data_IF_321421522881
#
_entry.id   IF_321421522881
#
_cell.length_a   1.000
_cell.length_b   1.000
_cell.length_c   1.000
_cell.angle_alpha   90.00
_cell.angle_beta   90.00
_cell.angle_gamma   90.00
#
_symmetry.space_group_name_H-M   'P 1'
#
loop_
_entity.id
_entity.type
_entity.pdbx_description
1 polymer ?
#
# COMPACT_ATOMS: atom_id res chain seq x y z
N UNK A 1 37.13 7.58 -23.36
CA UNK A 1 36.40 9.08 -23.29
C UNK A 1 37.13 10.27 -23.53
N UNK A 2 37.52 11.30 -23.54
CA UNK A 2 37.96 12.11 -23.51
C UNK A 2 37.51 12.95 -22.54
N UNK A 3 38.13 13.37 -21.55
CA UNK A 3 36.86 14.08 -19.93
C UNK A 3 36.45 15.53 -20.67
N UNK A 4 37.31 16.07 -21.31
CA UNK A 4 37.29 17.23 -22.60
C UNK A 4 35.69 16.90 -23.35
N UNK A 5 35.11 15.95 -23.86
CA UNK A 5 34.15 15.39 -24.62
C UNK A 5 32.89 15.20 -23.59
N UNK A 6 33.44 14.60 -22.45
CA UNK A 6 32.30 14.79 -21.53
C UNK A 6 31.80 15.96 -20.61
N UNK A 7 32.54 16.76 -20.44
CA UNK A 7 32.27 18.28 -19.64
C UNK A 7 31.23 19.18 -21.11
N UNK A 8 32.01 18.89 -22.70
CA UNK A 8 31.12 19.50 -23.39
C UNK A 8 29.83 19.18 -23.34
N UNK A 9 29.69 17.57 -23.42
CA UNK A 9 28.68 17.18 -23.67
C UNK A 9 27.15 17.64 -22.38
N UNK A 10 27.98 17.63 -21.15
CA UNK A 10 27.31 17.96 -19.98
C UNK A 10 27.34 19.79 -20.13
N UNK A 11 27.89 20.60 -20.77
CA UNK A 11 27.87 21.78 -20.91
C UNK A 11 26.68 22.39 -22.11
N UNK A 12 26.73 21.16 -23.07
CA UNK A 12 25.81 21.48 -24.07
C UNK A 12 24.21 20.95 -23.48
N UNK A 13 24.14 19.81 -22.71
CA UNK A 13 22.84 19.18 -22.05
C UNK A 13 22.25 20.30 -21.36
N UNK A 14 23.34 21.13 -20.41
CA UNK A 14 23.10 22.41 -19.34
C UNK A 14 21.74 23.48 -20.55
N UNK A 15 23.01 24.02 -21.30
CA UNK A 15 22.60 25.06 -22.25
C UNK A 15 21.06 24.68 -23.15
N UNK A 16 21.03 23.68 -23.27
CA UNK A 16 19.74 22.71 -24.11
C UNK A 16 18.70 23.04 -23.18
N UNK A 17 18.63 22.90 -21.65
CA UNK A 17 17.64 22.46 -20.57
C UNK A 17 17.29 23.85 -20.50
N UNK A 18 18.36 24.87 -20.30
CA UNK A 18 18.10 26.34 -20.29
C UNK A 18 17.57 27.09 -20.85
N UNK A 19 17.95 26.92 -22.25
CA UNK A 19 17.28 27.25 -23.71
C UNK A 19 16.08 27.02 -23.59
N UNK A 20 15.56 25.10 -23.42
CA UNK A 20 14.14 25.20 -23.37
C UNK A 20 13.50 26.05 -22.51
N UNK A 21 13.84 25.85 -21.04
CA UNK A 21 13.16 26.70 -19.82
C UNK A 21 12.80 28.49 -20.52
N UNK A 22 13.51 28.86 -21.13
CA UNK A 22 13.97 30.16 -21.49
C UNK A 22 12.50 30.14 -22.92
N UNK A 23 12.34 29.36 -23.79
CA UNK A 23 11.65 29.43 -24.88
C UNK A 23 10.59 28.88 -24.71
N UNK A 24 9.99 27.70 -23.59
CA UNK A 24 9.33 27.21 -23.21
C UNK A 24 8.81 26.99 -21.59
N UNK A 25 8.40 28.62 -21.26
CA UNK A 25 8.42 28.36 -19.51
C UNK A 25 7.16 27.84 -19.04
N UNK A 26 7.41 27.21 -18.45
CA UNK A 26 6.63 26.83 -17.65
C UNK A 26 5.23 27.70 -17.06
N UNK A 27 4.35 27.50 -17.13
CA UNK A 27 2.79 28.57 -16.68
C UNK A 27 3.51 28.40 -14.92
N UNK A 28 4.19 30.08 -14.92
CA UNK A 28 3.71 30.15 -13.60
C UNK A 28 2.42 29.81 -12.61
N UNK A 29 2.16 29.30 -12.03
CA UNK A 29 0.65 29.79 -10.92
C UNK A 29 0.74 30.46 -10.95
N UNK A 30 -0.36 30.91 -11.17
CA UNK A 30 -1.28 32.58 -11.31
C UNK A 30 -1.11 32.28 -9.23
N UNK A 31 -0.88 33.69 -8.80
CA UNK A 31 -0.79 33.42 -7.60
C UNK A 31 -2.41 33.10 -7.06
N UNK A 32 -3.35 34.31 -7.54
CA UNK A 32 -4.73 34.48 -7.68
C UNK A 32 -4.65 32.92 -6.99
N UNK A 33 -4.70 32.24 -8.07
CA UNK A 33 -5.31 30.81 -8.18
C UNK A 33 -4.78 29.71 -7.06
N UNK A 34 -3.17 30.26 -6.35
CA UNK A 34 -2.93 29.62 -5.19
C UNK A 34 -3.85 30.11 -4.31
N UNK A 35 -3.93 31.58 -3.92
CA UNK A 35 -4.68 31.65 -2.89
C UNK A 35 -5.98 31.18 -2.85
N UNK A 36 -6.80 30.94 -3.89
CA UNK A 36 -8.21 30.49 -3.85
C UNK A 36 -8.02 29.08 -3.44
N UNK A 37 -7.24 28.19 -4.44
CA UNK A 37 -6.77 27.07 -3.50
C UNK A 37 -6.64 26.84 -2.35
N UNK A 38 -5.93 27.87 -1.79
CA UNK A 38 -5.35 27.67 -0.28
C UNK A 38 -6.87 28.30 0.63
N UNK A 39 -7.54 28.72 0.24
CA UNK A 39 -9.19 29.32 0.79
C UNK A 39 -10.04 28.25 1.05
N UNK A 40 -9.57 27.64 -0.36
CA UNK A 40 -11.00 26.46 -0.15
C UNK A 40 -10.69 24.98 0.24
N UNK A 41 -9.80 24.70 1.12
CA UNK A 41 -9.04 23.82 2.18
C UNK A 41 -9.12 24.19 3.08
N UNK A 42 -10.87 24.79 3.36
CA UNK A 42 -10.50 25.35 4.95
C UNK A 42 -11.44 24.34 5.99
N UNK A 43 -10.31 24.39 7.06
CA UNK A 43 -10.40 23.69 8.54
C UNK A 43 -11.90 23.68 9.35
N UNK A 44 -13.32 23.43 9.06
CA UNK A 44 -14.42 23.27 9.88
C UNK A 44 -14.57 21.64 9.44
N UNK A 45 -14.68 21.58 7.94
CA UNK A 45 -14.87 19.71 7.82
C UNK A 45 -13.61 18.93 8.40
N UNK A 46 -12.69 19.51 8.37
CA UNK A 46 -10.78 19.07 8.60
C UNK A 46 -11.06 19.02 10.31
N UNK A 47 -11.27 20.01 11.02
CA UNK A 47 -11.44 20.18 12.42
C UNK A 47 -12.76 19.12 12.94
N UNK A 48 -13.83 18.61 12.40
CA UNK A 48 -14.28 18.40 13.00
C UNK A 48 -14.20 16.53 12.93
N UNK A 49 -13.53 16.30 11.73
CA UNK A 49 -12.96 14.84 11.65
C UNK A 49 -11.71 14.65 12.51
N UNK A 50 -11.01 15.31 12.72
CA UNK A 50 -10.05 15.16 14.08
C UNK A 50 -10.47 15.28 15.41
N UNK A 51 -11.57 15.68 15.60
CA UNK A 51 -12.06 15.66 17.25
C UNK A 51 -12.78 14.42 16.96
N UNK A 52 -12.99 13.49 16.07
CA UNK A 52 -14.11 12.27 15.92
C UNK A 52 -13.39 11.49 16.01
N UNK A 53 -11.72 11.61 15.82
CA UNK A 53 -10.79 10.36 15.49
C UNK A 53 -9.88 9.98 16.39
N UNK A 54 -9.50 11.35 17.41
CA UNK A 54 -8.55 11.76 18.78
C UNK A 54 -9.24 10.85 19.66
N UNK A 55 -8.27 10.01 19.90
CA UNK A 55 -8.31 8.52 21.11
C UNK A 55 -7.98 9.65 22.67
N UNK A 56 -9.77 9.46 22.98
CA UNK A 56 -9.91 10.00 24.52
C UNK A 56 -9.37 9.24 25.63
N UNK A 57 -8.92 8.15 25.55
CA UNK A 57 -7.91 7.50 26.71
C UNK A 57 -6.83 6.44 25.75
N UNK A 58 -5.64 6.54 25.30
CA UNK A 58 -5.27 5.77 24.78
C UNK A 58 -4.23 5.14 25.96
N UNK A 59 -4.43 3.90 25.05
CA UNK A 59 -3.83 2.03 25.57
C UNK A 59 -2.40 2.14 24.99
N UNK A 60 -1.30 2.43 25.48
CA UNK A 60 -0.03 1.83 24.74
C UNK A 60 0.69 0.47 24.81
N UNK A 61 1.11 -0.07 23.59
CA UNK A 61 1.30 -1.66 23.77
C UNK A 61 3.08 -1.14 23.16
N UNK A 62 3.93 -1.85 23.75
CA UNK A 62 5.46 -1.93 23.53
C UNK A 62 6.04 -3.19 23.26
N UNK A 63 6.82 -3.27 21.32
CA UNK A 63 6.83 -4.61 21.85
C UNK A 63 8.74 -4.41 21.21
N UNK A 64 9.52 -5.36 20.60
CA UNK A 64 10.28 -5.19 20.06
C UNK A 64 10.30 -4.58 18.64
N UNK A 65 9.05 -4.97 18.03
CA UNK A 65 8.90 -4.14 16.75
C UNK A 65 8.20 -3.19 16.31
N UNK A 66 7.26 -2.92 18.03
CA UNK A 66 6.09 -1.82 17.14
C UNK A 66 5.98 -1.20 18.60
N UNK A 67 5.50 -0.22 18.55
CA UNK A 67 4.66 0.65 19.56
C UNK A 67 3.30 0.97 18.49
N UNK A 68 2.10 0.66 19.55
CA UNK A 68 0.66 0.46 19.17
C UNK A 68 -0.12 1.83 20.47
N UNK A 69 -0.78 2.34 19.80
CA UNK A 69 -1.74 2.99 20.78
C UNK A 69 -3.29 2.60 20.04
N UNK A 70 -4.06 2.01 21.29
CA UNK A 70 -4.81 1.83 21.03
C UNK A 70 -6.26 2.77 21.60
N UNK A 71 -7.13 3.26 20.91
CA UNK A 71 -8.20 3.96 21.38
C UNK A 71 -9.05 2.97 22.76
N UNK A 72 -9.18 3.04 23.81
CA UNK A 72 -9.70 2.41 24.95
C UNK A 72 -11.46 2.45 24.61
N UNK A 73 -11.85 3.60 24.18
CA UNK A 73 -13.62 3.76 23.92
C UNK A 73 -13.98 2.73 22.84
N UNK A 74 -13.58 3.03 21.76
CA UNK A 74 -13.65 2.41 20.69
C UNK A 74 -13.07 1.38 19.98
N UNK A 75 -11.77 0.89 21.31
CA UNK A 75 -11.11 -0.57 20.83
C UNK A 75 -10.34 -0.79 19.67
N UNK A 76 -10.64 0.64 18.74
CA UNK A 76 -9.62 0.76 17.59
C UNK A 76 -7.72 0.74 17.95
N UNK A 77 -7.63 0.25 16.84
CA UNK A 77 -6.00 0.91 16.85
C UNK A 77 -5.57 2.30 16.08
N UNK A 78 -5.40 3.19 16.57
CA UNK A 78 -5.34 4.14 15.90
C UNK A 78 -3.32 4.41 16.09
N UNK A 79 -2.74 3.98 16.41
CA UNK A 79 -1.61 4.52 16.07
C UNK A 79 -0.36 3.42 15.85
N UNK A 80 0.51 2.97 15.34
CA UNK A 80 1.06 1.96 15.34
C UNK A 80 2.69 2.48 14.65
N UNK A 81 3.92 2.80 15.00
CA UNK A 81 5.49 2.61 14.93
C UNK A 81 5.90 1.97 14.63
N UNK A 82 6.82 1.92 13.78
CA UNK A 82 7.76 0.37 13.21
C UNK A 82 9.02 0.87 13.96
N UNK A 83 9.24 0.30 15.07
CA UNK A 83 10.80 0.78 15.93
C UNK A 83 11.53 0.36 15.39
N UNK A 84 11.71 -0.57 14.36
CA UNK A 84 12.92 -0.79 13.44
C UNK A 84 13.13 -0.38 12.45
N UNK A 85 12.27 0.88 11.71
CA UNK A 85 12.18 1.32 10.50
C UNK A 85 12.49 3.18 10.91
N UNK A 86 13.24 4.00 10.34
CA UNK A 86 13.18 5.42 10.85
C UNK A 86 12.34 5.85 9.70
N UNK A 87 12.12 7.35 10.40
CA UNK A 87 11.35 8.46 9.15
C UNK A 87 11.87 8.69 8.27
N UNK A 88 11.71 8.96 7.11
CA UNK A 88 12.33 9.64 5.99
C UNK A 88 12.39 11.16 6.46
N UNK A 89 13.59 11.88 6.24
CA UNK A 89 13.50 13.16 6.59
C UNK A 89 14.39 13.29 8.08
N UNK A 90 14.48 12.41 9.02
CA UNK A 90 14.42 12.76 10.67
C UNK A 90 14.68 11.12 10.93
N UNK A 91 16.11 10.70 10.62
CA UNK A 91 16.71 9.42 11.37
C UNK A 91 16.92 9.53 12.48
N UNK A 92 16.49 10.15 13.80
CA UNK A 92 16.04 9.69 14.66
C UNK A 92 14.73 9.31 15.34
N UNK A 93 13.42 9.45 14.48
CA UNK A 93 12.26 8.95 14.69
C UNK A 93 12.01 7.87 14.24
N UNK A 94 11.20 7.07 14.76
CA UNK A 94 10.84 5.74 14.25
C UNK A 94 9.72 5.87 12.87
N UNK A 95 9.61 5.42 11.86
CA UNK A 95 8.28 5.75 11.10
C UNK A 95 6.80 5.23 11.94
N UNK A 96 6.20 6.23 11.58
CA UNK A 96 4.68 5.49 11.79
C UNK A 96 3.47 5.25 10.82
N UNK A 97 3.57 4.23 10.69
CA UNK A 97 2.71 3.42 9.92
C UNK A 97 0.94 3.65 9.96
N UNK A 98 0.53 3.89 11.16
CA UNK A 98 -0.97 4.27 11.54
C UNK A 98 -0.80 5.56 12.22
N UNK A 99 -1.55 6.40 12.22
CA UNK A 99 -1.53 7.43 12.73
C UNK A 99 -2.92 8.66 12.34
N UNK A 100 -3.71 8.76 13.33
CA UNK A 100 -4.77 9.74 13.12
C UNK A 100 -4.55 11.17 13.98
N UNK A 101 -3.43 11.83 13.73
CA UNK A 101 -3.19 13.03 14.00
C UNK A 101 -3.31 13.92 12.49
N UNK A 102 -3.07 15.03 12.70
CA UNK A 102 -3.02 16.32 12.24
C UNK A 102 -2.70 15.95 10.46
N UNK A 103 -1.33 15.28 10.58
CA UNK A 103 -0.70 15.00 9.22
C UNK A 103 -1.30 13.59 8.12
N UNK A 104 -2.07 12.87 8.71
CA UNK A 104 -2.82 12.24 8.10
C UNK A 104 -3.77 11.38 9.24
N UNK A 105 -4.35 10.32 8.08
CA UNK A 105 -5.38 9.55 9.07
C UNK A 105 -5.24 8.40 8.56
N UNK A 106 -4.29 7.38 9.30
CA UNK A 106 -4.34 5.71 8.60
C UNK A 106 -4.44 5.03 9.75
N UNK A 107 -5.61 4.71 10.20
CA UNK A 107 -6.13 3.46 11.18
C UNK A 107 -6.79 1.53 11.15
N UNK A 108 -6.62 1.20 11.91
CA UNK A 108 -7.32 -0.03 11.86
C UNK A 108 -8.80 -0.57 12.96
N UNK A 109 -9.47 0.09 12.68
CA UNK A 109 -11.08 -0.55 13.20
C UNK A 109 -11.07 -1.95 13.04
N UNK A 110 -12.26 -2.45 14.29
CA UNK A 110 -12.68 -3.27 13.84
C UNK A 110 -14.55 -3.27 14.90
N UNK A 111 -15.70 -3.93 14.39
CA UNK A 111 -16.64 -3.50 14.85
C UNK A 111 -17.73 -5.11 14.71
N UNK A 112 -18.72 -5.30 15.82
CA UNK A 112 -19.26 -6.42 15.72
C UNK A 112 -20.72 -5.78 15.19
N UNK A 113 -20.93 -6.45 13.71
CA UNK A 113 -22.25 -6.30 13.20
C UNK A 113 -23.70 -7.31 13.15
N UNK A 114 -24.83 -6.62 13.59
CA UNK A 114 -26.06 -7.89 14.10
C UNK A 114 -26.30 -7.98 12.14
N UNK A 115 -27.44 -8.90 11.88
CA UNK A 115 -28.00 -9.36 10.94
C UNK A 115 -28.67 -8.27 10.04
N UNK A 116 -28.76 -6.98 10.07
CA UNK A 116 -29.32 -5.79 9.81
C UNK A 116 -28.12 -4.96 9.13
N UNK A 117 -26.69 -5.64 9.12
CA UNK A 117 -25.56 -4.14 9.54
C UNK A 117 -25.49 -3.34 10.51
N UNK A 118 -25.82 -2.96 11.32
CA UNK A 118 -25.38 -2.13 12.58
C UNK A 118 -24.98 -2.57 13.67
N UNK A 119 -24.09 -2.26 14.15
CA UNK A 119 -23.21 -2.41 15.11
C UNK A 119 -23.34 -2.73 16.11
N UNK A 120 -23.12 -3.38 16.84
CA UNK A 120 -23.98 -3.87 18.41
C UNK A 120 -23.08 -3.59 19.24
N UNK A 121 -21.45 -2.94 19.30
CA UNK A 121 -21.23 -2.08 20.15
C UNK A 121 -20.77 -0.25 19.79
N UNK A 122 -21.82 -0.14 19.04
CA UNK A 122 -22.19 1.35 19.20
C UNK A 122 -22.52 2.42 20.07
N UNK A 123 -22.16 3.18 20.44
CA UNK A 123 -22.13 3.58 21.58
C UNK A 123 -21.54 3.49 23.45
N UNK A 124 -21.06 1.94 23.30
CA UNK A 124 -20.19 1.43 24.22
C UNK A 124 -18.87 1.99 24.05
N UNK A 125 -19.03 1.94 25.26
CA UNK A 125 -16.83 1.74 25.43
C UNK A 125 -16.67 1.07 26.38
N UNK A 126 -15.35 0.64 26.00
CA UNK A 126 -14.62 -0.54 26.41
C UNK A 126 -13.54 -0.09 27.80
N UNK A 127 -13.34 -1.06 28.38
CA UNK A 127 -12.58 -0.71 29.41
C UNK A 127 -11.15 -1.78 29.58
N UNK A 128 -10.23 -1.15 29.88
CA UNK A 128 -9.07 -2.16 30.20
C UNK A 128 -9.05 -1.84 31.51
N UNK A 129 -8.07 -3.08 31.73
CA UNK A 129 -7.26 -3.21 33.15
C UNK A 129 -5.97 -2.29 33.30
N UNK A 130 -5.60 -1.91 32.28
CA UNK A 130 -3.90 -1.27 32.40
C UNK A 130 -4.08 -0.17 31.25
N UNK A 131 -3.24 0.83 31.63
CA UNK A 131 -2.90 2.05 30.36
C UNK A 131 -1.88 1.12 29.30
N UNK A 132 -0.97 0.74 29.88
CA UNK A 132 0.35 0.65 29.13
C UNK A 132 0.81 -0.77 29.46
N UNK A 133 1.31 -1.71 27.96
CA UNK A 133 2.00 -2.74 28.00
C UNK A 133 3.29 -2.96 27.14
N UNK A 134 3.63 -4.10 27.95
CA UNK A 134 5.45 -4.07 27.50
C UNK A 134 5.17 -5.49 27.11
N UNK A 135 5.77 -5.86 26.18
CA UNK A 135 6.41 -7.26 25.43
C UNK A 135 7.13 -7.81 26.96
N UNK A 136 6.81 -8.80 27.90
CA UNK A 136 7.08 -9.89 29.24
C UNK A 136 7.28 -11.12 28.60
N UNK A 137 8.13 -11.88 27.65
CA UNK A 137 8.15 -13.19 27.00
C UNK A 137 7.95 -12.97 25.20
N UNK A 138 7.08 -13.89 24.93
CA UNK A 138 6.54 -14.29 23.34
C UNK A 138 5.55 -13.52 23.03
N UNK A 139 4.59 -12.90 23.73
CA UNK A 139 3.34 -12.42 23.80
C UNK A 139 3.04 -11.35 24.32
N UNK A 140 2.37 -10.75 24.71
CA UNK A 140 1.11 -9.54 25.19
C UNK A 140 -0.04 -9.39 24.59
N UNK A 141 -0.73 -9.51 25.19
CA UNK A 141 -2.17 -9.44 25.34
C UNK A 141 -3.02 -7.93 26.17
N UNK A 142 -3.84 -7.61 25.09
CA UNK A 142 -4.55 -6.65 25.96
C UNK A 142 -5.95 -6.88 25.20
N UNK A 143 -6.65 -6.76 27.01
CA UNK A 143 -8.25 -7.40 26.84
C UNK A 143 -8.64 -5.85 27.09
N UNK A 144 -9.84 -5.82 26.19
CA UNK A 144 -10.87 -4.57 26.37
C UNK A 144 -12.03 -5.26 26.58
N UNK A 145 -13.15 -5.04 27.38
CA UNK A 145 -13.87 -5.67 27.94
C UNK A 145 -15.12 -4.39 27.88
N UNK A 146 -16.09 -4.66 27.05
CA UNK A 146 -17.55 -4.02 27.30
C UNK A 146 -18.33 -4.60 28.04
N UNK A 147 -18.99 -3.05 28.66
CA UNK A 147 -20.47 -3.88 29.48
C UNK A 147 -21.20 -5.20 28.94
N UNK A 148 -21.66 -5.79 29.90
CA UNK A 148 -23.19 -6.54 28.98
C UNK A 148 -23.88 -5.72 28.48
N UNK A 149 -24.48 -5.91 27.20
CA UNK A 149 -25.61 -5.24 26.66
C UNK A 149 -26.17 -6.04 25.73
N UNK A 150 -27.53 -6.17 26.04
CA UNK A 150 -28.19 -7.06 25.53
C UNK A 150 -28.58 -8.45 25.50
N UNK A 151 -28.02 -8.74 26.32
CA UNK A 151 -27.06 -10.90 26.87
C UNK A 151 -26.35 -10.83 25.85
N UNK A 152 -25.76 -9.48 25.60
CA UNK A 152 -23.99 -9.95 25.33
C UNK A 152 -22.83 -9.59 25.78
N UNK A 153 -21.84 -10.70 25.93
CA UNK A 153 -21.23 -9.83 26.77
C UNK A 153 -19.79 -10.10 25.83
N UNK A 154 -19.22 -9.05 25.86
CA UNK A 154 -18.49 -9.03 24.40
C UNK A 154 -16.61 -8.51 25.07
N UNK A 155 -15.69 -8.98 25.04
CA UNK A 155 -14.24 -9.03 24.77
C UNK A 155 -13.81 -9.00 23.60
N UNK A 156 -12.68 -7.42 23.55
CA UNK A 156 -12.31 -7.25 22.21
C UNK A 156 -10.26 -7.60 22.98
N UNK A 157 -10.05 -8.44 21.98
CA UNK A 157 -8.61 -9.21 22.70
C UNK A 157 -7.46 -8.42 21.60
N UNK A 158 -6.59 -7.88 21.73
CA UNK A 158 -5.12 -7.98 20.71
C UNK A 158 -4.34 -8.72 21.37
N UNK A 159 -3.48 -9.38 20.57
CA UNK A 159 -2.19 -10.19 21.27
C UNK A 159 -1.06 -9.65 19.81
N UNK A 160 -0.31 -8.94 20.30
CA UNK A 160 1.19 -8.87 19.78
C UNK A 160 2.39 -9.84 20.32
N UNK A 161 2.74 -10.23 19.50
CA UNK A 161 4.15 -11.49 19.02
C UNK A 161 5.83 -10.87 18.77
N UNK A 162 6.78 -11.15 19.67
CA UNK A 162 7.96 -11.04 19.81
C UNK A 162 8.46 -11.42 18.21
N UNK A 163 9.26 -10.62 17.64
CA UNK A 163 9.99 -10.46 16.47
C UNK A 163 8.97 -9.85 14.94
N UNK A 164 7.07 -9.98 15.73
CA UNK A 164 6.15 -9.77 13.96
C UNK A 164 5.79 -8.76 14.18
N UNK A 165 5.35 -8.20 13.05
CA UNK A 165 4.69 -7.15 12.61
C UNK A 165 3.26 -7.55 12.39
N UNK A 166 2.50 -8.58 12.71
CA UNK A 166 0.96 -9.17 12.94
C UNK A 166 0.53 -9.16 14.06
N UNK A 167 -0.66 -8.39 14.37
CA UNK A 167 -1.44 -8.20 15.31
C UNK A 167 -2.67 -8.91 15.05
N UNK A 168 -2.28 -10.15 16.18
CA UNK A 168 -3.94 -10.98 16.05
C UNK A 168 -5.00 -9.59 17.06
N UNK A 169 -6.19 -10.05 16.03
CA UNK A 169 -7.41 -9.10 17.01
C UNK A 169 -8.69 -10.24 17.05
N UNK A 170 -9.24 -10.68 17.95
CA UNK A 170 -10.20 -11.08 18.47
C UNK A 170 -10.99 -10.88 19.38
N UNK A 171 -12.60 -11.09 18.90
CA UNK A 171 -13.55 -11.09 19.75
C UNK A 171 -13.91 -12.45 20.12
N UNK A 172 -14.02 -12.34 21.98
CA UNK A 172 -14.57 -13.21 22.47
C UNK A 172 -16.43 -12.48 22.93
N UNK A 173 -16.99 -13.64 22.90
CA UNK A 173 -18.53 -13.41 22.50
C UNK A 173 -19.07 -14.48 23.84
N UNK A 174 -19.76 -14.10 24.13
CA UNK A 174 -20.40 -15.01 25.20
C UNK A 174 -22.47 -14.08 25.12
N UNK A 175 -23.04 -15.48 24.38
CA UNK A 175 -24.60 -14.83 24.47
C UNK A 175 -25.68 -15.58 25.60
N UNK A 176 -26.13 -14.48 26.44
CA UNK A 176 -26.77 -14.68 27.42
C UNK A 176 -28.41 -14.29 26.94
N UNK A 177 -28.61 -13.83 25.69
CA UNK A 177 -30.09 -13.08 25.87
C UNK A 177 -31.07 -13.73 25.61
N UNK A 178 -30.92 -15.13 25.70
CA UNK A 178 -32.05 -16.34 25.43
C UNK A 178 -32.70 -16.72 24.38
N UNK A 179 -32.30 -16.16 22.97
CA UNK A 179 -32.02 -16.39 21.99
C UNK A 179 -30.67 -16.48 21.23
N UNK A 180 -30.48 -17.33 19.96
CA UNK A 180 -29.65 -17.49 18.92
C UNK A 180 -29.16 -15.70 18.07
N UNK A 181 -28.31 -15.71 18.42
CA UNK A 181 -27.75 -14.56 17.29
C UNK A 181 -26.91 -14.24 16.70
N UNK A 182 -26.96 -13.96 15.25
CA UNK A 182 -26.75 -13.72 14.22
C UNK A 182 -25.41 -12.58 13.94
N UNK A 183 -23.85 -12.46 14.06
CA UNK A 183 -23.49 -11.64 14.22
C UNK A 183 -22.21 -12.04 12.96
N UNK A 184 -21.85 -10.39 12.07
CA UNK A 184 -20.70 -10.64 11.77
C UNK A 184 -19.21 -9.90 12.13
N UNK A 185 -18.07 -10.04 12.40
CA UNK A 185 -17.15 -9.23 12.16
C UNK A 185 -16.51 -8.55 11.49
N UNK A 186 -16.74 -6.85 11.55
CA UNK A 186 -15.89 -5.93 10.08
C UNK A 186 -15.02 -5.68 10.55
N UNK A 187 -13.97 -5.51 9.97
CA UNK A 187 -12.56 -5.54 9.96
C UNK A 187 -12.15 -4.30 8.87
N UNK A 188 -11.93 -3.01 9.28
CA UNK A 188 -11.22 -2.23 8.13
C UNK A 188 -10.06 -1.54 8.41
N UNK A 189 -9.71 -0.87 7.37
CA UNK A 189 -8.57 0.17 7.39
C UNK A 189 -9.40 1.59 6.74
N UNK A 190 -9.07 2.60 7.36
CA UNK A 190 -9.31 3.77 7.04
C UNK A 190 -8.48 4.20 6.64
N UNK A 191 -8.25 4.94 5.61
CA UNK A 191 -7.02 5.79 5.36
C UNK A 191 -7.69 7.19 4.64
N UNK A 192 -6.98 8.24 4.92
CA UNK A 192 -7.16 9.49 3.52
C UNK A 192 -6.09 9.34 2.45
N UNK A 193 -6.38 10.18 1.55
CA UNK A 193 -5.76 10.32 0.16
C UNK A 193 -4.01 10.97 0.65
N UNK A 194 -3.61 11.33 1.78
CA UNK A 194 -2.20 11.68 1.99
C UNK A 194 -1.01 11.09 1.09
N UNK A 195 -0.42 11.59 0.74
CA UNK A 195 1.15 11.07 -0.04
C UNK A 195 1.78 10.46 0.88
N UNK A 196 2.48 8.92 1.18
CA UNK A 196 3.66 8.61 2.05
C UNK A 196 5.04 9.71 2.00
N UNK A 197 5.27 9.45 2.96
CA UNK A 197 6.61 10.05 3.19
C UNK A 197 7.60 9.43 2.17
N UNK A 198 8.50 10.31 2.04
CA UNK A 198 9.48 9.47 0.24
C UNK A 198 9.20 9.19 -0.09
N UNK A 199 7.71 10.17 -0.93
CA UNK A 199 7.13 9.86 -2.15
C UNK A 199 7.64 11.14 -3.08
N UNK A 200 8.89 10.29 -4.10
CA UNK A 200 9.12 11.95 -5.00
C UNK A 200 9.08 11.43 -6.41
N UNK A 201 8.60 12.49 -7.30
CA UNK A 201 8.45 12.81 -8.74
C UNK A 201 8.79 11.45 -9.49
N UNK A 202 10.12 10.71 -9.20
CA UNK A 202 10.85 9.76 -9.87
C UNK A 202 10.90 8.54 -9.01
N UNK A 203 10.17 8.31 -7.75
CA UNK A 203 9.99 7.42 -7.29
C UNK A 203 8.35 6.96 -6.75
N UNK A 204 7.30 7.13 -7.66
CA UNK A 204 5.99 6.74 -7.73
C UNK A 204 5.58 5.60 -7.36
N UNK A 205 5.04 5.02 -6.47
CA UNK A 205 4.77 3.56 -6.11
C UNK A 205 3.59 3.62 -6.37
N UNK A 206 2.34 2.63 -6.38
CA UNK A 206 1.06 2.19 -5.91
C UNK A 206 0.78 2.58 -4.45
N UNK A 207 0.21 3.84 -4.39
CA UNK A 207 -0.51 3.72 -2.56
C UNK A 207 -2.07 3.68 -2.99
N UNK A 208 -3.08 2.76 -2.33
CA UNK A 208 -3.65 2.59 -2.02
C UNK A 208 -4.62 1.45 -2.01
N UNK A 209 -5.71 0.87 -1.88
CA UNK A 209 -6.13 -0.40 -1.65
C UNK A 209 -5.90 -1.48 -2.73
N UNK A 210 -6.14 -2.32 -1.91
CA UNK A 210 -5.56 -4.56 -2.51
C UNK A 210 -6.35 -5.52 -2.15
N UNK A 211 -6.71 -5.91 -2.96
CA UNK A 211 -7.23 -6.92 -2.75
C UNK A 211 -6.58 -8.55 -3.18
N UNK A 212 -6.30 -9.20 -2.65
CA UNK A 212 -5.85 -10.88 -3.66
C UNK A 212 -6.92 -11.97 -3.15
N UNK A 213 -7.79 -12.80 -4.33
CA UNK A 213 -8.33 -13.86 -3.78
C UNK A 213 -8.11 -15.07 -5.00
N UNK A 214 -8.28 -16.11 -4.29
CA UNK A 214 -8.04 -17.20 -5.65
C UNK A 214 -8.47 -16.99 -6.93
N UNK A 215 -9.64 -16.20 -7.16
CA UNK A 215 -10.72 -16.09 -7.88
C UNK A 215 -9.97 -14.85 -8.69
N UNK A 216 -9.49 -13.73 -8.26
CA UNK A 216 -9.56 -12.60 -9.19
C UNK A 216 -8.25 -11.95 -8.85
N UNK A 217 -7.20 -12.66 -8.32
CA UNK A 217 -5.83 -12.84 -8.77
C UNK A 217 -5.62 -11.26 -7.73
N UNK A 218 -4.30 -10.68 -7.84
CA UNK A 218 -4.38 -9.47 -7.45
C UNK A 218 -4.50 -8.37 -7.80
N UNK A 219 -5.53 -7.55 -7.49
CA UNK A 219 -6.52 -6.43 -7.65
C UNK A 219 -5.94 -5.35 -6.85
N UNK A 220 -5.79 -3.92 -7.55
CA UNK A 220 -6.18 -2.60 -7.12
C UNK A 220 -6.89 -1.64 -7.17
N UNK A 221 -7.61 -1.25 -6.35
CA UNK A 221 -8.61 -0.22 -6.16
C UNK A 221 -8.23 1.03 -6.18
N UNK A 222 -7.89 2.06 -7.32
CA UNK A 222 -7.48 3.21 -6.90
C UNK A 222 -8.36 4.42 -6.32
N UNK A 223 -7.97 4.92 -5.44
CA UNK A 223 -8.54 6.31 -4.61
C UNK A 223 -8.93 7.03 -6.09
N UNK A 224 -8.84 7.20 -7.52
CA UNK A 224 -9.99 7.81 -8.47
C UNK A 224 -10.86 7.15 -8.75
N UNK A 225 -10.42 5.61 -8.89
CA UNK A 225 -12.04 4.94 -9.29
C UNK A 225 -12.98 4.83 -8.41
N UNK A 226 -12.58 5.03 -6.65
CA UNK A 226 -13.70 5.30 -5.63
C UNK A 226 -14.36 6.52 -5.44
N UNK A 227 -13.59 7.49 -6.45
CA UNK A 227 -14.19 8.86 -6.13
C UNK A 227 -15.09 9.21 -7.12
N UNK A 228 -14.47 8.06 -8.41
CA UNK A 228 -15.79 8.27 -9.61
C UNK A 228 -16.73 7.34 -9.18
N UNK A 229 -16.70 6.53 -8.51
CA UNK A 229 -17.69 5.47 -7.84
C UNK A 229 -18.70 6.33 -6.77
N UNK A 230 -18.28 7.27 -5.82
CA UNK A 230 -18.76 8.22 -4.91
C UNK A 230 -19.47 9.24 -5.83
N UNK A 231 -18.92 9.79 -6.97
CA UNK A 231 -19.65 10.91 -8.09
C UNK A 231 -20.73 10.18 -8.94
N UNK A 232 -20.34 9.35 -9.17
CA UNK A 232 -21.63 8.49 -10.31
C UNK A 232 -22.74 7.63 -9.68
N UNK A 233 -22.77 7.21 -7.96
CA UNK A 233 -23.41 6.31 -7.28
C UNK A 233 -23.64 5.07 -7.79
N UNK A 234 -22.98 4.80 -8.58
CA UNK A 234 -22.35 3.25 -9.44
C UNK A 234 -21.10 2.95 -8.11
N UNK A 235 -21.39 1.49 -7.90
CA UNK A 235 -20.22 0.73 -7.88
C UNK A 235 -19.11 -0.34 -8.96
N UNK A 236 -18.78 0.61 -9.76
CA UNK A 236 -17.98 0.40 -11.29
C UNK A 236 -16.48 -0.02 -10.71
N UNK A 237 -15.71 0.16 -9.66
CA UNK A 237 -13.96 -0.75 -9.03
C UNK A 237 -14.40 -1.73 -9.36
N UNK A 238 -13.89 -2.15 -10.18
CA UNK A 238 -13.67 -3.81 -10.37
C UNK A 238 -12.45 -4.68 -9.33
N UNK A 239 -13.29 -5.33 -8.64
CA UNK A 239 -13.18 -6.27 -7.61
C UNK A 239 -13.68 -7.62 -7.18
N UNK A 240 -13.27 -8.34 -6.83
CA UNK A 240 -13.69 -9.73 -6.06
C UNK A 240 -13.88 -8.84 -4.67
N UNK A 241 -15.55 -8.65 -4.66
CA UNK A 241 -16.28 -8.62 -3.39
C UNK A 241 -16.79 -10.07 -2.26
N UNK A 242 -16.78 -11.24 -2.70
CA UNK A 242 -16.91 -12.44 -2.13
C UNK A 242 -15.88 -13.10 -2.07
N UNK A 243 -15.31 -13.87 -1.32
CA UNK A 243 -13.75 -14.51 -1.02
C UNK A 243 -14.26 -15.36 -0.03
N UNK A 244 -13.74 -17.10 0.20
CA UNK A 244 -13.35 -17.87 1.24
C UNK A 244 -12.44 -17.49 1.66
N UNK A 245 -11.07 -17.33 1.23
CA UNK A 245 -9.68 -17.08 1.55
C UNK A 245 -9.79 -15.79 0.65
N UNK A 246 -7.94 -15.10 1.23
CA UNK A 246 -7.13 -14.61 0.62
C UNK A 246 -6.69 -13.35 1.39
N UNK A 247 -6.45 -12.42 1.36
CA UNK A 247 -6.11 -11.28 2.14
C UNK A 247 -6.56 -9.63 1.47
N UNK A 248 -6.90 -8.80 1.93
CA UNK A 248 -7.13 -7.43 1.33
C UNK A 248 -6.48 -6.40 2.32
N UNK A 249 -6.38 -5.01 2.14
CA UNK A 249 -5.65 -3.86 2.83
C UNK A 249 -5.12 -2.94 2.03
N UNK A 250 -4.31 -2.18 2.43
CA UNK A 250 -3.70 -0.90 1.79
C UNK A 250 -2.36 -0.55 1.73
N UNK A 251 -1.49 -0.96 0.83
CA UNK A 251 -0.35 -1.21 0.38
C UNK A 251 0.11 0.24 0.44
N UNK A 252 1.24 1.28 0.86
CA UNK A 252 1.66 2.46 0.44
C UNK A 252 3.38 1.82 0.27
N UNK A 253 4.49 3.02 -0.42
CA UNK A 253 5.58 2.73 -0.85
C UNK A 253 6.71 1.81 -0.24
N UNK A 254 6.65 1.49 0.93
CA UNK A 254 7.57 0.34 1.54
C UNK A 254 6.44 -0.28 2.55
N UNK A 255 5.63 -0.20 2.84
CA UNK A 255 5.16 -0.54 3.50
C UNK A 255 3.69 -1.17 3.41
N UNK A 256 3.19 -1.76 4.29
CA UNK A 256 1.55 -2.25 3.55
C UNK A 256 0.99 -2.35 5.14
N UNK A 257 -0.40 -2.46 5.30
CA UNK A 257 -1.53 -3.00 6.16
C UNK A 257 -2.21 -4.39 5.83
N UNK A 258 -2.58 -5.01 6.55
CA UNK A 258 -3.19 -6.46 5.36
C UNK A 258 -4.48 -7.45 6.29
N UNK A 259 -5.33 -7.24 6.09
CA UNK A 259 -6.45 -8.12 6.85
C UNK A 259 -5.93 -9.72 6.03
N UNK A 260 -5.77 -10.48 7.01
CA UNK A 260 -5.20 -12.24 6.23
C UNK A 260 -6.62 -12.91 6.82
N UNK A 261 -7.34 -13.22 5.41
CA UNK A 261 -8.07 -14.55 5.90
C UNK A 261 -7.82 -15.48 5.71
N UNK A 262 -6.62 -15.91 5.31
CA UNK A 262 -6.10 -17.03 5.48
C UNK A 262 -4.82 -17.36 5.64
N UNK A 263 -3.95 -17.43 7.14
CA UNK A 263 -2.53 -17.55 7.25
C UNK A 263 -1.83 -18.71 6.76
N UNK A 264 -0.82 -18.90 6.30
CA UNK A 264 -0.42 -19.90 4.99
C UNK A 264 -0.22 -21.34 6.11
N UNK A 265 -0.70 -22.37 5.48
CA UNK A 265 -0.77 -23.31 5.96
C UNK A 265 -1.78 -23.34 7.34
N UNK A 266 -2.75 -22.57 7.23
CA UNK A 266 -3.76 -22.19 8.22
C UNK A 266 -5.09 -21.85 8.07
N UNK A 267 -6.36 -22.09 8.92
CA UNK A 267 -7.89 -22.02 8.23
C UNK A 267 -8.01 -20.95 8.01
N UNK A 268 -8.92 -21.02 7.08
CA UNK A 268 -9.87 -19.17 6.28
C UNK A 268 -10.83 -18.88 7.64
N UNK A 269 -10.86 -17.52 7.95
CA UNK A 269 -11.79 -17.29 9.21
C UNK A 269 -12.89 -16.88 8.12
N UNK A 270 -13.25 -17.00 7.10
CA UNK A 270 -14.66 -17.56 6.37
C UNK A 270 -15.33 -18.85 6.55
N UNK A 271 -14.34 -19.51 7.53
CA UNK A 271 -15.10 -21.01 7.70
C UNK A 271 -16.88 -20.84 7.47
N UNK A 272 -17.49 -19.94 8.28
CA UNK A 272 -18.93 -20.46 8.68
C UNK A 272 -19.73 -19.22 7.27
N UNK A 273 -18.97 -18.86 6.59
CA UNK A 273 -19.45 -18.60 4.70
C UNK A 273 -18.63 -17.90 4.08
N UNK A 274 -19.11 -17.55 3.10
CA UNK A 274 -17.54 -16.21 2.57
C UNK A 274 -17.61 -14.73 2.96
N UNK A 275 -16.53 -14.50 3.12
CA UNK A 275 -16.43 -13.21 3.70
C UNK A 275 -16.72 -12.24 2.97
N UNK A 276 -16.96 -10.87 3.07
CA UNK A 276 -17.57 -10.15 2.29
C UNK A 276 -16.55 -8.66 2.55
N UNK A 277 -16.17 -8.67 0.92
CA UNK A 277 -14.73 -7.64 0.83
C UNK A 277 -16.07 -6.03 0.52
N UNK A 278 -15.79 -4.80 1.29
CA UNK A 278 -16.11 -3.48 0.74
C UNK A 278 -14.96 -2.69 0.58
N UNK A 279 -14.51 -2.17 -0.46
CA UNK A 279 -13.74 -0.71 -0.42
C UNK A 279 -14.36 0.59 -1.09
N UNK A 280 -14.48 1.26 -0.27
CA UNK A 280 -15.57 2.24 -0.46
C UNK A 280 -14.50 3.64 -0.45
N UNK A 281 -14.89 4.66 -0.95
CA UNK A 281 -14.50 6.28 -0.25
C UNK A 281 -16.00 6.39 0.71
N UNK A 282 -15.60 7.32 1.76
CA UNK A 282 -16.57 7.54 2.67
C UNK A 282 -16.85 8.95 2.55
N UNK A 283 -17.85 10.10 3.28
CA UNK A 283 -18.73 10.91 3.29
C UNK A 283 -17.43 11.93 3.86
N UNK A 284 -16.69 11.58 4.55
CA UNK A 284 -15.13 12.62 5.08
C UNK A 284 -13.83 12.47 4.35
N UNK A 285 -14.28 12.51 3.28
CA UNK A 285 -12.65 12.09 2.21
C UNK A 285 -11.82 11.40 2.57
N UNK A 286 -12.27 10.22 3.84
CA UNK A 286 -11.40 8.90 3.74
C UNK A 286 -11.94 7.76 2.71
N UNK A 287 -10.43 6.43 2.94
CA UNK A 287 -11.08 6.00 2.05
C UNK A 287 -11.35 4.20 2.88
N UNK A 288 -12.14 3.50 2.69
CA UNK A 288 -12.35 2.28 3.81
C UNK A 288 -11.55 1.06 2.70
N UNK A 289 -11.25 -0.09 3.45
CA UNK A 289 -11.03 -1.30 3.08
C UNK A 289 -11.29 -2.11 3.95
N UNK A 290 -12.69 -2.95 3.78
CA UNK A 290 -13.45 -3.89 4.66
C UNK A 290 -13.82 -4.91 4.39
N UNK A 291 -13.25 -6.08 5.56
CA UNK A 291 -13.93 -7.25 5.39
C UNK A 291 -15.02 -7.56 6.89
N UNK A 292 -16.05 -8.26 6.03
CA UNK A 292 -17.34 -8.46 6.89
C UNK A 292 -17.03 -10.36 7.07
N UNK A 293 -16.86 -10.70 8.36
CA UNK A 293 -16.50 -12.21 8.38
C UNK A 293 -17.37 -12.88 9.00
N UNK A 294 -18.49 -13.52 8.33
CA UNK A 294 -19.48 -13.91 9.13
C UNK A 294 -19.64 -15.20 10.35
N UNK A 295 -20.03 -15.06 11.85
CA UNK A 295 -19.79 -16.26 12.46
C UNK A 295 -21.09 -16.96 12.23
N UNK A 296 -21.14 -18.62 12.47
CA UNK A 296 -22.16 -19.10 12.93
C UNK A 296 -22.94 -18.78 13.84
N UNK A 297 -24.34 -19.08 14.24
CA UNK A 297 -25.50 -18.87 14.88
C UNK A 297 -24.98 -19.07 16.32
N UNK A 298 -24.78 -17.75 17.21
CA UNK A 298 -24.38 -18.23 18.90
C UNK A 298 -25.24 -18.79 19.49
N UNK A 299 -25.78 -19.47 19.91
CA UNK A 299 -27.01 -20.22 20.53
C UNK A 299 -26.61 -19.47 21.90
N UNK A 300 -27.96 -19.43 22.88
CA UNK A 300 -28.50 -18.65 23.93
C UNK A 300 -27.28 -19.46 24.82
N UNK A 301 -26.56 -18.92 25.98
CA UNK A 301 -25.63 -19.57 26.86
C UNK A 301 -23.88 -20.47 26.18
N UNK A 302 -23.91 -19.97 24.89
CA UNK A 302 -22.75 -20.30 23.89
C UNK A 302 -21.78 -19.06 23.95
N UNK A 303 -20.58 -19.55 23.72
CA UNK A 303 -19.53 -18.62 23.18
C UNK A 303 -18.73 -18.82 22.12
N UNK A 304 -18.68 -17.75 21.95
CA UNK A 304 -18.01 -17.66 20.03
C UNK A 304 -17.08 -16.41 19.87
N UNK A 305 -15.96 -16.98 19.18
CA UNK A 305 -14.69 -16.47 18.99
C UNK A 305 -14.87 -15.57 17.46
N UNK A 306 -14.13 -14.76 17.38
CA UNK A 306 -14.06 -14.30 15.82
C UNK A 306 -13.03 -13.53 16.01
N UNK A 307 -11.08 -14.02 15.40
CA UNK A 307 -10.15 -13.74 14.71
C UNK A 307 -9.60 -13.49 13.92
N UNK A 308 -9.11 -12.41 13.29
CA UNK A 308 -8.48 -12.39 12.27
C UNK A 308 -6.79 -11.46 12.57
N UNK A 309 -5.93 -11.86 11.71
CA UNK A 309 -4.65 -11.23 11.91
C UNK A 309 -4.33 -10.10 10.72
N UNK A 310 -4.12 -8.92 11.93
CA UNK A 310 -3.74 -7.77 11.06
C UNK A 310 -1.88 -7.63 10.64
N UNK A 311 -1.82 -7.54 9.50
CA UNK A 311 -0.26 -7.54 9.55
C UNK A 311 -0.19 -5.72 9.02
N UNK A 312 0.61 -5.14 9.88
CA UNK A 312 0.87 -4.14 9.43
C UNK A 312 2.76 -3.82 9.62
N UNK A 313 3.36 -3.68 8.74
CA UNK A 313 4.67 -3.44 8.18
C UNK A 313 5.60 -3.76 7.04
N UNK A 314 6.56 -3.60 6.86
CA UNK A 314 7.30 -3.56 5.86
C UNK A 314 7.07 -4.81 4.76
N UNK A 315 6.99 -4.30 3.36
CA UNK A 315 7.07 -4.90 2.18
C UNK A 315 8.36 -6.05 2.06
N UNK A 316 8.67 -6.45 2.90
CA UNK A 316 10.23 -7.13 3.05
C UNK A 316 9.40 -8.86 2.68
N UNK A 317 10.42 -9.23 1.39
CA UNK A 317 9.64 -10.74 0.88
C UNK A 317 9.92 -11.87 1.88
N UNK A 318 10.83 -11.47 2.56
CA UNK A 318 11.27 -12.92 3.50
C UNK A 318 10.19 -12.75 4.75
N UNK A 319 9.80 -11.48 4.67
CA UNK A 319 8.54 -11.57 6.30
C UNK A 319 7.07 -11.94 5.34
N UNK A 320 6.92 -11.69 4.67
CA UNK A 320 5.09 -11.48 3.78
C UNK A 320 5.28 -12.85 3.58
N UNK A 321 6.51 -13.72 2.78
CA UNK A 321 6.19 -14.62 2.30
C UNK A 321 5.99 -15.97 2.86
N UNK A 322 5.69 -16.25 4.40
CA UNK A 322 5.43 -16.59 5.37
C UNK A 322 4.29 -16.27 5.92
N UNK A 323 3.20 -14.91 5.67
CA UNK A 323 2.10 -14.97 6.34
C UNK A 323 0.96 -15.20 5.74
N UNK A 324 0.73 -15.21 4.59
CA UNK A 324 0.07 -15.89 3.91
C UNK A 324 0.55 -16.11 1.99
N UNK A 325 -0.54 -17.08 1.85
CA UNK A 325 -0.12 -16.96 0.49
C UNK A 325 -0.40 -16.07 -0.93
N UNK A 326 0.56 -15.79 -1.43
CA UNK A 326 0.83 -15.01 -2.72
C UNK A 326 0.89 -13.17 -1.97
N UNK A 327 1.23 -13.23 -0.88
CA UNK A 327 1.17 -11.52 -0.25
C UNK A 327 2.83 -10.95 -1.02
N UNK A 328 3.54 -11.76 -1.39
CA UNK A 328 4.49 -11.10 -1.99
C UNK A 328 4.05 -10.12 -3.22
N UNK A 329 2.72 -10.63 -3.58
CA UNK A 329 2.22 -10.08 -4.86
C UNK A 329 2.26 -8.23 -4.86
N UNK A 330 1.97 -8.03 -3.11
CA UNK A 330 1.92 -6.82 -2.95
C UNK A 330 3.10 -6.04 -2.91
N UNK A 331 4.24 -6.33 -3.19
CA UNK A 331 5.40 -6.17 -3.75
C UNK A 331 5.33 -5.94 -5.55
N UNK A 332 4.38 -4.93 -5.53
CA UNK A 332 4.17 -4.46 -7.02
C UNK A 332 5.53 -4.18 -7.75
N UNK A 333 6.06 -4.65 -8.61
CA UNK A 333 7.09 -4.42 -9.95
C UNK A 333 6.62 -3.73 -10.78
N UNK A 334 4.92 -3.74 -10.92
CA UNK A 334 4.25 -3.18 -12.46
C UNK A 334 4.53 -3.52 -13.47
N UNK A 335 4.11 -3.40 -14.56
CA UNK A 335 4.04 -3.96 -15.64
C UNK A 335 5.38 -4.77 -15.99
N UNK A 336 6.60 -4.33 -15.81
CA UNK A 336 7.94 -5.33 -15.78
C UNK A 336 8.54 -6.36 -14.58
N UNK A 337 7.21 -6.64 -14.21
CA UNK A 337 7.71 -7.47 -12.96
C UNK A 337 8.42 -9.08 -13.35
N UNK A 338 7.82 -9.33 -14.58
CA UNK A 338 8.55 -10.78 -15.14
C UNK A 338 10.02 -10.54 -15.50
N UNK A 339 10.72 -9.07 -15.80
CA UNK A 339 11.97 -8.80 -16.24
C UNK A 339 12.70 -8.21 -14.18
N UNK A 340 11.91 -7.42 -13.35
CA UNK A 340 12.51 -7.16 -12.57
C UNK A 340 12.82 -8.25 -11.63
N UNK A 341 11.57 -8.97 -11.32
CA UNK A 341 12.39 -10.26 -10.27
C UNK A 341 12.89 -11.28 -10.39
N UNK A 342 13.71 -11.89 -11.76
CA UNK A 342 14.80 -12.72 -12.06
C UNK A 342 16.28 -11.40 -11.75
N UNK A 343 16.10 -10.54 -11.81
CA UNK A 343 16.88 -9.57 -11.62
C UNK A 343 16.90 -9.16 -10.18
N UNK A 344 16.54 -9.32 -9.58
CA UNK A 344 16.16 -8.60 -8.18
C UNK A 344 16.74 -10.26 -7.40
N UNK A 345 16.39 -11.12 -7.95
CA UNK A 345 16.16 -12.59 -7.25
C UNK A 345 18.21 -12.72 -7.57
N UNK A 346 18.68 -12.54 -8.66
CA UNK A 346 20.32 -12.39 -8.76
C UNK A 346 21.08 -11.44 -8.17
N UNK A 347 20.26 -10.21 -8.17
CA UNK A 347 20.82 -8.86 -6.77
C UNK A 347 21.09 -9.69 -5.51
N UNK A 348 19.91 -10.48 -5.35
CA UNK A 348 19.68 -10.78 -3.67
C UNK A 348 21.26 -12.20 -3.74
N UNK A 349 21.28 -12.94 -4.36
CA UNK A 349 22.13 -14.15 -4.49
C UNK A 349 23.69 -13.31 -4.86
N UNK A 350 23.72 -12.65 -5.47
CA UNK A 350 25.32 -11.88 -5.68
C UNK A 350 25.17 -10.94 -3.69
N UNK A 351 24.25 -10.25 -3.51
CA UNK A 351 24.57 -9.79 -2.18
C UNK A 351 25.05 -10.97 -1.17
N UNK A 352 24.37 -12.15 -1.03
CA UNK A 352 24.18 -13.16 -0.14
C UNK A 352 25.91 -13.69 0.30
N UNK A 353 26.43 -13.69 -1.26
CA UNK A 353 27.97 -14.23 -1.58
C UNK A 353 29.15 -13.28 -1.30
N UNK A 354 28.56 -11.92 -1.49
CA UNK A 354 29.53 -10.46 -1.51
C UNK A 354 29.53 -9.82 -0.34
N UNK A 355 28.17 -9.98 0.38
CA UNK A 355 27.98 -9.03 1.88
C UNK A 355 27.95 -8.16 1.70
N UNK A 356 27.90 -6.96 0.80
CA UNK A 356 27.86 -5.50 0.16
C UNK A 356 26.99 -5.23 -0.64
N UNK A 357 25.71 -4.14 -0.53
CA UNK A 357 24.73 -4.10 -1.65
C UNK A 357 25.51 -3.29 -2.42
N UNK A 358 26.26 -2.48 -2.42
CA UNK A 358 27.29 -1.78 -3.62
C UNK A 358 28.15 -2.70 -4.44
N UNK A 359 28.80 -3.47 -3.89
CA UNK A 359 29.31 -4.33 -4.68
C UNK A 359 28.41 -5.03 -5.43
N UNK A 360 27.56 -6.09 -4.93
CA UNK A 360 26.67 -6.81 -5.64
C UNK A 360 25.98 -5.81 -6.56
N UNK A 361 25.41 -4.69 -6.85
CA UNK A 361 24.81 -3.79 -7.93
C UNK A 361 26.08 -3.64 -8.90
N UNK A 362 27.31 -3.35 -8.70
CA UNK A 362 28.09 -3.65 -9.74
C UNK A 362 28.41 -4.57 -10.42
N UNK A 363 28.55 -5.59 -10.09
CA UNK A 363 28.71 -7.32 -10.14
C UNK A 363 27.16 -7.47 -11.80
N UNK A 364 26.26 -7.28 -10.62
CA UNK A 364 24.74 -7.30 -11.66
C UNK A 364 25.03 -6.68 -12.74
N UNK A 365 25.52 -5.29 -12.44
CA UNK A 365 25.70 -4.45 -13.63
C UNK A 365 26.45 -4.95 -14.96
N UNK A 366 27.76 -5.35 -14.72
CA UNK A 366 28.66 -6.19 -15.11
C UNK A 366 27.63 -7.30 -16.00
N UNK A 367 27.13 -8.12 -15.38
CA UNK A 367 26.77 -9.28 -16.28
C UNK A 367 25.55 -8.91 -16.85
N UNK A 368 24.48 -8.00 -16.20
CA UNK A 368 23.45 -7.63 -17.47
C UNK A 368 24.21 -6.93 -18.78
N UNK A 369 24.85 -5.93 -18.48
CA UNK A 369 25.53 -5.46 -20.05
C UNK A 369 26.37 -6.91 -20.58
N UNK A 370 27.29 -7.66 -19.90
CA UNK A 370 27.87 -8.51 -20.65
C UNK A 370 26.68 -9.59 -21.68
N UNK A 371 25.45 -9.75 -20.68
CA UNK A 371 24.60 -10.77 -21.49
C UNK A 371 23.74 -9.90 -22.58
N UNK A 372 23.73 -9.02 -22.56
CA UNK A 372 22.83 -7.92 -23.71
C UNK A 372 23.60 -7.48 -24.64
N UNK A 373 25.46 -7.49 -24.64
CA UNK A 373 26.45 -6.85 -25.40
C UNK A 373 25.96 -7.40 -26.70
N UNK A 374 25.84 -8.55 -27.12
CA UNK A 374 25.72 -8.84 -28.73
C UNK A 374 24.59 -7.93 -29.33
N UNK A 375 23.30 -7.78 -28.55
CA UNK A 375 22.04 -6.86 -29.05
C UNK A 375 22.84 -5.56 -29.30
N UNK A 376 23.28 -5.00 -28.36
CA UNK A 376 23.89 -3.74 -28.14
C UNK A 376 24.79 -3.40 -29.57
N UNK A 377 25.38 -4.04 -29.81
CA UNK A 377 26.62 -4.36 -30.45
C UNK A 377 26.12 -4.58 -32.19
N UNK A 378 25.11 -5.52 -32.13
CA UNK A 378 23.71 -5.21 -33.57
C UNK A 378 24.01 -4.13 -33.94
N UNK A 379 22.87 -3.67 -33.07
CA UNK A 379 22.32 -1.85 -32.80
C UNK A 379 23.43 -0.97 -33.06
N UNK A 380 24.84 -0.98 -32.76
CA UNK A 380 25.35 0.25 -33.01
C UNK A 380 26.11 -0.15 -34.61
N UNK A 381 26.19 -1.62 -34.94
CA UNK A 381 26.59 -1.55 -36.02
C UNK A 381 25.16 -1.38 -36.92
N UNK A 382 24.15 -1.27 -36.82
CA UNK A 382 23.14 -0.92 -37.75
C UNK A 382 22.93 0.30 -37.74
N UNK A 383 23.18 1.27 -36.42
CA UNK A 383 23.69 2.81 -36.50
C UNK A 383 24.29 3.26 -37.17
N UNK A 384 25.37 2.26 -37.14
CA UNK A 384 26.76 3.18 -37.90
C UNK A 384 26.52 2.83 -39.87
N UNK A 385 25.65 1.99 -40.32
CA UNK A 385 25.60 1.88 -41.26
C UNK A 385 24.32 2.44 -42.35
N UNK A 386 23.61 3.32 -40.76
CA UNK A 386 22.45 4.33 -41.11
C UNK A 386 23.19 5.92 -41.37
N UNK A 387 24.26 5.92 -40.39
CA UNK A 387 25.22 7.11 -40.90
C UNK A 387 25.77 7.35 -41.66
N UNK A 388 26.37 5.64 -42.08
CA UNK A 388 26.97 5.75 -43.55
C UNK A 388 26.31 6.06 -44.92
N UNK A 389 25.31 5.68 -44.56
CA UNK A 389 24.28 5.95 -46.18
C UNK A 389 23.58 7.19 -45.82
N UNK A 390 23.59 7.98 -44.42
CA UNK A 390 22.87 9.36 -44.76
C UNK A 390 23.43 10.24 -45.63
N UNK A 391 24.82 10.68 -46.66
CA UNK A 391 25.13 11.09 -47.01
C UNK A 391 24.63 10.94 -48.63
N UNK A 392 24.51 9.51 -49.05
CA UNK A 392 23.83 9.00 -49.62
C UNK A 392 22.16 9.58 -49.79
N UNK A 393 21.28 9.50 -48.87
CA UNK A 393 20.43 9.40 -48.31
C UNK A 393 19.93 10.97 -48.79
N UNK A 394 21.00 12.00 -48.54
CA UNK A 394 20.65 13.43 -49.04
C UNK A 394 21.25 13.61 -50.47
N UNK A 395 21.86 12.95 -51.20
CA UNK A 395 21.57 13.16 -52.56
C UNK A 395 20.93 12.83 -53.03
N UNK A 396 20.40 11.58 -52.86
CA UNK A 396 19.16 11.27 -53.51
C UNK A 396 17.97 12.31 -53.41
N UNK A 397 18.21 12.78 -52.28
CA UNK A 397 16.56 13.54 -51.92
C UNK A 397 17.33 15.03 -52.86
N UNK A 398 18.67 15.67 -52.48
CA UNK A 398 18.77 16.43 -53.73
C UNK A 398 18.55 16.75 -55.05
N UNK A 399 19.04 15.72 -55.53
CA UNK A 399 18.89 14.64 -57.53
C UNK A 399 17.33 15.02 -57.56
N UNK A 400 16.40 14.59 -56.70
CA UNK A 400 15.08 13.99 -57.14
C UNK A 400 14.08 14.73 -56.80
N UNK A 401 14.21 16.03 -56.10
CA UNK A 401 13.51 17.26 -55.42
C UNK A 401 12.43 16.46 -54.93
N UNK A 402 11.43 16.85 -55.34
CA UNK A 402 9.72 16.93 -55.35
C UNK A 402 8.82 15.64 -55.82
N UNK A 403 10.33 14.97 -56.41
CA UNK A 403 9.19 13.43 -57.29
C UNK A 403 9.59 12.28 -56.25
N UNK A 404 8.39 12.32 -55.55
CA UNK A 404 8.61 11.39 -54.32
C UNK A 404 8.83 10.01 -54.91
N UNK A 405 8.18 9.43 -56.18
CA UNK A 405 7.96 8.22 -56.98
C UNK A 405 10.05 7.68 -57.41
N UNK A 406 10.71 8.73 -57.89
CA UNK A 406 11.66 8.77 -58.20
C UNK A 406 12.62 8.85 -56.92
N UNK A 407 12.07 9.23 -56.08
CA UNK A 407 13.19 8.92 -54.40
C UNK A 407 13.05 7.68 -53.83
N UNK A 408 11.66 7.35 -54.00
CA UNK A 408 10.88 6.22 -53.33
C UNK A 408 11.99 4.75 -53.99
N UNK A 409 11.96 4.77 -55.46
CA UNK A 409 12.89 3.97 -56.12
C UNK A 409 14.43 3.83 -56.20
N UNK A 410 14.91 4.97 -55.96
CA UNK A 410 16.64 5.16 -56.12
C UNK A 410 16.67 4.60 -53.93
N UNK A 411 15.81 5.43 -53.20
CA UNK A 411 16.48 4.56 -51.84
C UNK A 411 16.22 3.06 -51.58
N UNK A 412 14.78 2.61 -52.48
CA UNK A 412 14.81 0.85 -52.28
C UNK A 412 16.42 -0.26 -53.17
N UNK A 413 17.27 0.93 -53.80
CA UNK A 413 18.37 0.48 -54.89
C UNK A 413 19.34 0.63 -54.10
N UNK A 414 19.85 1.03 -52.72
CA UNK A 414 20.68 1.85 -51.46
C UNK A 414 20.55 0.47 -50.98
#
# INVERSE_FOLDING_TARGET
>A
MDFKRLMAFFAISVAIFAGWEHFFPSPKPNPAQQAAQQQTATAPAKAAAEAALAPASPITVTTDTVKAVIDEKSGDLRQLTLLQYKATGDEHKPFTLFNDGKEYTYVAQSELLDAQGNNVLKGISFTAPQKQYSLEGDKVEVRLSAPETNGLKIDKVYTFTKGSYLVNIRFDITNSNGQPVNLSADYRIVRDHSEPEGQGYFTRSYVGPVVYTPEGDFQKVSFSDLDDDAKSGKSEAEYIRKTPTGWLGMIEHHFMSTWILQPKGGQSVCAAGDCRIDIKRRNDNLYSTSVSVPLAAIQNGAKSEASINLYAGPQTTSVIANIADNLQLAKDYGKVHWFASPLFWLLNQLHNIIGNWGWAIIVLTIIVKAVLYPLTNASYRSMAKMRAAAPKLQAIKEKYGDDRMAQQQAMMQL
#
